data_IF_326610773008
#
_entry.id   IF_326610773008
#
_cell.length_a   1.000
_cell.length_b   1.000
_cell.length_c   1.000
_cell.angle_alpha   90.00
_cell.angle_beta   90.00
_cell.angle_gamma   90.00
#
_symmetry.space_group_name_H-M   'P 1'
#
loop_
_entity.id
_entity.type
_entity.pdbx_description
1 polymer ?
#
# COMPACT_ATOMS: atom_id res chain seq x y z
N UNK A 1 37.96 8.98 7.36
CA UNK A 1 36.45 9.71 7.93
C UNK A 1 35.14 9.06 7.14
N UNK A 2 34.98 7.93 6.41
CA UNK A 2 33.85 7.25 6.13
C UNK A 2 33.04 6.17 6.84
N UNK A 3 33.90 5.57 7.61
CA UNK A 3 33.73 4.36 8.62
C UNK A 3 32.36 4.86 9.60
N UNK A 4 32.78 6.32 10.10
CA UNK A 4 31.14 6.50 11.12
C UNK A 4 30.34 7.19 9.90
N UNK A 5 30.36 7.57 9.10
CA UNK A 5 29.59 7.70 8.44
C UNK A 5 28.46 6.67 8.16
N UNK A 6 29.00 5.46 7.31
CA UNK A 6 28.75 4.17 7.03
C UNK A 6 27.59 3.50 8.02
N UNK A 7 28.44 3.65 9.23
CA UNK A 7 27.84 3.06 10.20
C UNK A 7 26.60 3.67 11.04
N UNK A 8 26.87 4.96 11.10
CA UNK A 8 25.56 6.23 11.40
C UNK A 8 24.39 5.99 10.25
N UNK A 9 24.24 5.27 8.99
CA UNK A 9 23.68 5.36 7.52
C UNK A 9 22.80 4.13 7.75
N UNK A 10 23.97 3.07 8.29
CA UNK A 10 23.20 1.84 8.62
C UNK A 10 22.22 1.85 9.80
N UNK A 11 22.41 1.92 11.18
CA UNK A 11 21.90 2.58 12.14
C UNK A 11 20.35 3.01 11.89
N UNK A 12 20.54 4.60 11.16
CA UNK A 12 19.57 4.81 10.86
C UNK A 12 18.65 4.48 10.08
N UNK A 13 19.49 3.74 8.83
CA UNK A 13 18.34 2.97 7.84
C UNK A 13 17.26 1.87 8.60
N UNK A 14 18.44 0.92 9.89
CA UNK A 14 17.66 0.03 10.45
C UNK A 14 16.40 0.77 11.43
N UNK A 15 16.67 1.67 11.89
CA UNK A 15 15.63 2.93 12.63
C UNK A 15 14.59 2.94 11.74
N UNK A 16 15.13 3.61 11.03
CA UNK A 16 13.40 4.04 9.88
C UNK A 16 12.61 2.78 9.55
N UNK A 17 13.74 1.99 8.81
CA UNK A 17 12.50 0.41 8.55
C UNK A 17 12.05 0.03 9.54
N UNK A 18 12.30 -0.16 10.84
CA UNK A 18 11.99 -0.80 12.20
C UNK A 18 10.68 0.18 12.49
N UNK A 19 10.84 1.59 12.56
CA UNK A 19 9.82 2.42 13.05
C UNK A 19 8.61 2.09 11.87
N UNK A 20 9.28 2.53 10.88
CA UNK A 20 7.74 2.23 9.61
C UNK A 20 6.95 0.90 9.48
N UNK A 21 7.71 -0.39 9.48
CA UNK A 21 7.42 -1.41 9.56
C UNK A 21 6.30 -1.67 11.51
N UNK A 22 6.76 -0.89 12.25
CA UNK A 22 5.99 -1.10 13.43
C UNK A 22 4.37 0.08 13.50
N UNK A 23 4.86 1.20 12.69
CA UNK A 23 3.76 1.77 12.45
C UNK A 23 2.88 0.68 11.39
N UNK A 24 2.79 0.35 10.50
CA UNK A 24 2.35 -0.33 9.80
C UNK A 24 1.52 -1.29 10.23
N UNK A 25 2.27 -2.33 11.32
CA UNK A 25 1.50 -3.55 11.42
C UNK A 25 0.59 -3.38 12.90
N UNK A 26 1.08 -2.28 13.76
CA UNK A 26 -0.15 -1.38 14.51
C UNK A 26 -1.35 -1.15 13.76
N UNK A 27 -1.32 -0.51 12.74
CA UNK A 27 -2.62 -0.21 12.49
C UNK A 27 -3.16 -1.53 11.77
N UNK A 28 -2.42 -2.29 11.29
CA UNK A 28 -3.10 -3.78 10.57
C UNK A 28 -3.32 -4.55 12.00
N UNK A 29 -2.98 -4.49 13.23
CA UNK A 29 -3.11 -5.27 13.99
C UNK A 29 -4.53 -4.99 14.59
N UNK A 30 -4.59 -3.33 14.64
CA UNK A 30 -5.68 -3.10 15.12
C UNK A 30 -7.10 -3.07 14.29
N UNK A 31 -6.42 -2.51 12.64
CA UNK A 31 -7.87 -2.96 11.97
C UNK A 31 -8.66 -4.74 12.09
N UNK A 32 -7.27 -5.73 12.16
CA UNK A 32 -7.88 -7.00 12.06
C UNK A 32 -8.47 -7.04 13.63
N UNK A 33 -7.79 -6.41 14.82
CA UNK A 33 -8.81 -6.68 16.01
C UNK A 33 -9.89 -6.16 16.03
N UNK A 34 -10.32 -5.15 15.17
CA UNK A 34 -11.84 -4.67 14.99
C UNK A 34 -12.85 -5.30 14.05
N UNK A 35 -11.82 -5.72 12.63
CA UNK A 35 -12.46 -6.93 11.90
C UNK A 35 -13.18 -8.08 12.67
N UNK A 36 -12.38 -8.47 13.53
CA UNK A 36 -12.49 -9.66 13.91
C UNK A 36 -13.62 -9.91 15.53
N UNK A 37 -13.27 -8.82 15.88
CA UNK A 37 -14.38 -8.47 17.16
C UNK A 37 -13.01 -8.96 18.61
N UNK A 38 -12.37 -8.68 18.05
CA UNK A 38 -11.11 -9.83 19.32
C UNK A 38 -11.72 -8.54 20.46
N UNK A 39 -11.77 -9.33 21.57
CA UNK A 39 -11.52 -8.79 23.25
C UNK A 39 -10.38 -8.16 23.09
N UNK A 40 -10.03 -6.81 24.36
CA UNK A 40 -9.14 -6.35 24.66
C UNK A 40 -7.93 -7.01 25.60
N UNK A 41 -8.13 -8.13 25.52
CA UNK A 41 -7.40 -9.49 26.63
C UNK A 41 -6.19 -9.22 25.76
N UNK A 42 -4.71 -9.80 27.24
CA UNK A 42 -3.62 -10.30 26.45
C UNK A 42 -3.50 -11.28 25.62
N UNK A 43 -4.72 -12.06 25.78
CA UNK A 43 -4.77 -13.44 24.84
C UNK A 43 -5.44 -13.07 23.39
N UNK A 44 -6.44 -11.91 23.10
CA UNK A 44 -6.53 -11.53 22.19
C UNK A 44 -5.95 -10.88 21.16
N UNK A 45 -4.93 -10.06 21.85
CA UNK A 45 -3.96 -9.70 21.43
C UNK A 45 -2.53 -10.55 20.68
N UNK A 46 -2.79 -11.86 21.44
CA UNK A 46 -1.54 -12.16 20.73
C UNK A 46 -2.05 -12.98 19.47
N UNK A 47 -3.44 -13.59 19.89
CA UNK A 47 -4.19 -14.05 18.61
C UNK A 47 -4.38 -13.28 17.29
N UNK A 48 -4.51 -11.96 17.66
CA UNK A 48 -4.22 -11.20 16.49
C UNK A 48 -3.08 -10.83 15.87
N UNK A 49 -1.94 -10.55 16.71
CA UNK A 49 -0.51 -10.46 16.23
C UNK A 49 0.04 -11.97 15.71
N UNK A 50 -0.35 -12.50 15.80
CA UNK A 50 -0.18 -13.64 15.61
C UNK A 50 -0.65 -14.07 13.72
N UNK A 51 -1.91 -13.45 14.15
CA UNK A 51 -2.71 -13.26 12.71
C UNK A 51 -2.10 -12.86 11.44
N UNK A 52 -1.64 -11.13 12.24
CA UNK A 52 -1.07 -9.84 11.46
C UNK A 52 0.46 -10.53 11.07
N UNK A 53 1.36 -11.56 11.66
CA UNK A 53 2.68 -11.56 11.39
C UNK A 53 2.86 -13.16 11.18
N UNK A 54 1.69 -14.07 11.46
CA UNK A 54 2.22 -15.50 10.47
C UNK A 54 2.22 -15.43 8.92
N UNK A 55 0.96 -15.30 8.27
CA UNK A 55 0.95 -15.24 7.61
C UNK A 55 2.31 -14.41 6.05
N UNK A 56 2.62 -12.94 6.42
CA UNK A 56 3.53 -12.48 6.15
C UNK A 56 5.03 -13.39 6.09
N UNK A 57 5.15 -13.95 7.28
CA UNK A 57 6.43 -15.22 7.47
C UNK A 57 6.27 -16.27 7.11
N UNK A 58 5.48 -17.01 6.93
CA UNK A 58 4.69 -18.48 6.40
C UNK A 58 4.69 -18.12 5.02
N UNK A 59 4.60 -16.89 4.10
CA UNK A 59 4.64 -16.40 2.51
C UNK A 59 6.36 -16.41 2.34
N UNK A 60 7.43 -15.98 3.23
CA UNK A 60 8.18 -15.02 3.11
C UNK A 60 8.98 -16.43 3.17
N UNK A 61 8.52 -17.61 4.08
CA UNK A 61 9.41 -18.66 3.95
C UNK A 61 9.20 -19.55 2.84
N UNK A 62 7.63 -19.59 2.56
CA UNK A 62 7.66 -20.49 1.35
C UNK A 62 7.99 -19.97 0.22
N UNK A 63 7.79 -18.67 -0.35
CA UNK A 63 8.54 -18.10 -1.44
C UNK A 63 9.50 -17.04 -1.18
N UNK A 64 10.87 -17.45 -1.54
CA UNK A 64 11.95 -16.28 -1.86
C UNK A 64 12.00 -15.84 -2.64
N UNK A 65 11.12 -15.60 -3.68
CA UNK A 65 10.70 -14.61 -4.79
C UNK A 65 9.39 -13.82 -4.56
N UNK A 66 8.58 -14.35 -3.85
CA UNK A 66 7.46 -13.82 -3.53
C UNK A 66 7.36 -12.41 -3.06
N UNK A 67 8.34 -11.68 -2.87
CA UNK A 67 8.41 -10.28 -2.24
C UNK A 67 8.35 -9.63 -3.65
N UNK A 68 8.41 -9.73 -4.81
CA UNK A 68 8.49 -8.98 -5.80
C UNK A 68 7.04 -8.75 -6.83
N UNK A 69 6.26 -10.24 -6.20
CA UNK A 69 4.58 -10.50 -6.76
C UNK A 69 4.13 -9.76 -5.56
N UNK A 70 4.81 -10.02 -4.41
CA UNK A 70 3.70 -9.16 -3.00
C UNK A 70 3.11 -7.81 -3.11
N UNK A 71 4.78 -7.04 -3.70
CA UNK A 71 5.05 -5.41 -3.68
C UNK A 71 4.17 -5.29 -4.95
N UNK A 72 4.35 -5.84 -6.30
CA UNK A 72 3.26 -5.85 -7.07
C UNK A 72 1.89 -5.42 -7.05
N UNK A 73 1.32 -7.06 -6.48
CA UNK A 73 -0.37 -6.47 -6.20
C UNK A 73 -0.67 -5.35 -5.02
N UNK A 74 0.50 -5.21 -4.15
CA UNK A 74 0.05 -4.37 -3.10
C UNK A 74 0.01 -2.86 -3.75
N UNK A 75 0.88 -2.76 -5.11
CA UNK A 75 0.53 -1.13 -5.62
C UNK A 75 -0.42 -1.24 -6.63
N UNK A 76 -1.24 -2.17 -6.98
CA UNK A 76 -2.10 -2.60 -7.65
C UNK A 76 -3.28 -2.20 -6.71
N UNK A 77 -3.57 -2.83 -5.40
CA UNK A 77 -4.55 -1.82 -4.83
C UNK A 77 -4.15 -0.79 -4.56
N UNK A 78 -3.09 -0.21 -3.93
CA UNK A 78 -2.87 1.22 -4.11
C UNK A 78 -3.27 2.04 -4.43
N UNK A 79 -3.09 1.89 -6.49
CA UNK A 79 -3.64 2.38 -7.43
C UNK A 79 -4.94 2.63 -7.05
N UNK A 80 -5.53 1.61 -6.47
CA UNK A 80 -7.45 1.87 -6.94
C UNK A 80 -8.07 2.49 -5.56
N UNK A 81 -7.31 2.34 -4.46
CA UNK A 81 -7.67 2.85 -3.18
C UNK A 81 -6.89 4.40 -3.09
N UNK A 82 -5.86 5.13 -4.09
CA UNK A 82 -4.85 6.57 -3.92
C UNK A 82 -5.01 6.97 -5.07
N UNK A 83 -5.53 6.60 -6.26
CA UNK A 83 -6.10 6.81 -7.86
C UNK A 83 -7.52 7.05 -7.80
N UNK A 84 -7.90 5.56 -7.80
CA UNK A 84 -8.98 5.94 -8.17
C UNK A 84 -10.10 5.84 -7.93
N UNK A 85 -10.23 5.68 -6.26
CA UNK A 85 -11.22 6.00 -5.54
C UNK A 85 -11.56 7.36 -4.83
N UNK A 86 -9.96 8.72 -4.94
CA UNK A 86 -10.67 9.81 -4.96
C UNK A 86 -10.78 10.74 -5.84
N UNK A 87 -10.65 9.88 -7.44
CA UNK A 87 -10.77 10.20 -8.66
C UNK A 87 -12.55 10.21 -8.64
N UNK A 88 -12.92 8.93 -8.48
CA UNK A 88 -14.71 8.63 -8.28
C UNK A 88 -14.92 9.43 -7.20
N UNK A 89 -14.22 9.62 -5.85
CA UNK A 89 -15.13 10.69 -4.67
C UNK A 89 -15.07 12.12 -5.34
N UNK A 90 -14.42 12.62 -5.58
CA UNK A 90 -14.43 13.67 -6.16
C UNK A 90 -15.28 14.22 -7.33
N UNK A 91 -15.58 13.46 -8.00
CA UNK A 91 -16.87 13.50 -9.28
C UNK A 91 -18.26 13.30 -8.61
N UNK A 92 -18.00 12.29 -7.55
CA UNK A 92 -19.41 12.02 -7.17
C UNK A 92 -19.96 13.42 -5.75
N UNK A 93 -18.81 14.02 -5.43
CA UNK A 93 -19.12 14.72 -4.66
C UNK A 93 -19.28 16.22 -5.37
N UNK A 94 -18.97 16.36 -6.38
CA UNK A 94 -19.02 17.65 -7.01
C UNK A 94 -20.73 17.52 -7.71
N UNK A 95 -20.97 16.08 -8.29
CA UNK A 95 -22.66 15.98 -8.42
C UNK A 95 -23.50 16.21 -7.36
N UNK A 96 -23.35 15.36 -5.90
CA UNK A 96 -24.20 15.32 -4.98
C UNK A 96 -24.16 17.44 -4.27
N UNK A 97 -23.26 17.35 -4.14
CA UNK A 97 -23.33 19.01 -3.02
C UNK A 97 -23.11 20.25 -4.11
N UNK A 98 -23.04 20.25 -5.15
CA UNK A 98 -22.91 21.57 -5.89
C UNK A 98 -21.32 22.29 -5.93
N UNK A 99 -21.01 22.43 -6.78
CA UNK A 99 -19.05 23.09 -7.07
C UNK A 99 -19.16 23.78 -5.80
N UNK A 100 -17.78 23.39 -5.00
CA UNK A 100 -17.09 24.19 -4.17
C UNK A 100 -16.46 25.04 -4.72
N UNK A 101 -16.45 27.09 -4.08
CA UNK A 101 -15.76 27.55 -5.00
C UNK A 101 -14.13 27.60 -4.31
N UNK A 102 -13.58 26.86 -4.42
CA UNK A 102 -11.95 26.06 -4.47
C UNK A 102 -12.37 25.13 -5.49
N UNK A 103 -11.58 25.24 -6.51
CA UNK A 103 -11.25 23.90 -7.66
C UNK A 103 -9.93 24.01 -7.84
N UNK A 104 -9.11 22.68 -7.68
CA UNK A 104 -7.72 22.52 -8.33
C UNK A 104 -7.75 22.86 -9.70
N UNK A 105 -6.84 23.51 -9.63
CA UNK A 105 -6.34 23.90 -11.11
C UNK A 105 -6.39 22.48 -11.73
N UNK A 106 -7.43 22.38 -13.07
CA UNK A 106 -7.53 21.19 -14.37
C UNK A 106 -9.07 20.92 -13.78
N UNK A 107 -9.81 20.92 -13.13
CA UNK A 107 -11.23 20.75 -13.23
C UNK A 107 -11.63 18.98 -13.67
N UNK A 108 -12.25 19.16 -14.62
CA UNK A 108 -12.43 17.62 -15.25
C UNK A 108 -11.05 17.17 -15.69
N UNK A 109 -10.50 17.52 -16.27
CA UNK A 109 -9.30 16.69 -17.77
C UNK A 109 -8.75 16.31 -16.54
N UNK A 110 -8.13 17.22 -15.15
CA UNK A 110 -7.13 16.18 -14.54
C UNK A 110 -7.76 15.18 -13.75
N UNK A 111 -9.10 14.70 -13.49
CA UNK A 111 -9.36 13.74 -12.89
C UNK A 111 -9.39 12.78 -13.68
N UNK A 112 -9.51 13.05 -15.04
CA UNK A 112 -9.55 11.54 -16.58
C UNK A 112 -8.35 11.53 -16.67
N UNK A 113 -7.32 12.67 -16.71
CA UNK A 113 -5.93 11.54 -16.99
C UNK A 113 -5.47 11.36 -15.81
N UNK A 114 -5.69 11.19 -14.23
CA UNK A 114 -5.48 10.29 -12.87
C UNK A 114 -6.00 9.23 -13.09
N UNK A 115 -7.02 8.63 -13.76
CA UNK A 115 -8.04 7.77 -14.48
C UNK A 115 -7.17 7.17 -15.59
N UNK A 116 -7.25 7.56 -16.62
CA UNK A 116 -6.22 7.53 -17.18
C UNK A 116 -5.00 6.42 -17.23
N UNK A 117 -4.15 7.31 -16.26
CA UNK A 117 -2.79 6.57 -15.83
C UNK A 117 -2.91 5.75 -14.70
N UNK A 118 -3.91 5.37 -13.32
CA UNK A 118 -3.99 4.44 -12.96
C UNK A 118 -4.70 3.35 -13.31
N UNK A 119 -5.66 3.30 -14.49
CA UNK A 119 -5.90 2.05 -15.41
C UNK A 119 -4.90 2.21 -16.15
N UNK A 120 -4.02 2.54 -16.51
CA UNK A 120 -2.76 2.23 -17.63
C UNK A 120 -1.79 1.68 -16.71
N UNK A 121 -1.53 2.09 -15.30
CA UNK A 121 -0.49 0.86 -14.68
C UNK A 121 -1.31 -0.03 -13.92
N UNK A 122 -2.49 -0.01 -14.33
CA UNK A 122 -3.29 -1.72 -13.24
C UNK A 122 -3.03 -2.44 -14.81
N UNK A 123 -3.26 -2.21 -16.22
CA UNK A 123 -3.27 -2.74 -17.37
C UNK A 123 -1.68 -3.21 -17.67
N UNK A 124 -0.61 -2.40 -17.70
CA UNK A 124 0.25 -2.89 -17.51
C UNK A 124 1.19 -3.67 -16.27
N UNK A 125 0.34 -3.38 -15.49
CA UNK A 125 0.92 -4.35 -13.91
C UNK A 125 0.26 -5.76 -14.75
N UNK A 126 -0.75 -5.85 -14.92
CA UNK A 126 -1.50 -7.16 -15.62
C UNK A 126 -0.59 -8.24 -16.88
N UNK A 127 -0.37 -6.91 -18.12
CA UNK A 127 0.34 -7.47 -18.98
C UNK A 127 1.62 -7.77 -18.84
N UNK A 128 2.31 -7.16 -17.90
CA UNK A 128 3.30 -7.87 -17.15
C UNK A 128 3.40 -9.08 -16.54
N UNK A 129 2.35 -9.40 -15.88
CA UNK A 129 2.19 -10.86 -15.15
C UNK A 129 1.53 -11.74 -15.78
N UNK A 130 1.03 -11.41 -17.31
CA UNK A 130 1.08 -11.94 -17.99
C UNK A 130 2.06 -12.71 -19.40
N UNK A 131 3.76 -12.23 -19.40
CA UNK A 131 4.89 -12.14 -19.82
C UNK A 131 4.58 -11.38 -21.12
N UNK A 132 3.72 -10.74 -21.45
CA UNK A 132 3.71 -10.31 -22.90
C UNK A 132 4.47 -9.04 -23.81
N UNK A 133 5.30 -8.24 -22.31
CA UNK A 133 6.10 -7.70 -22.13
C UNK A 133 7.39 -7.96 -22.19
N UNK A 134 8.63 -7.98 -22.81
CA UNK A 134 10.01 -8.09 -22.49
C UNK A 134 10.13 -7.83 -21.08
N UNK A 135 10.41 -8.69 -20.35
CA UNK A 135 11.44 -8.36 -18.96
C UNK A 135 12.53 -8.15 -19.17
N UNK A 136 13.14 -7.42 -19.47
CA UNK A 136 14.64 -7.48 -18.92
C UNK A 136 14.96 -7.92 -17.80
N UNK A 137 15.48 -9.09 -18.15
CA UNK A 137 16.56 -10.11 -17.00
C UNK A 137 17.66 -9.64 -16.70
#
# INVERSE_FOLDING_TARGET
NSRSLDLLLVVFSNFAVASSFLGVTLGLFDYLADLFGFDDSALGRLKTALLTFAPPVVGGLLFPNGFLYAIGYAGLAATIWAAIVPALLARASRKRFGSPKFRVWGGKPMITLILVFGVGNALVHILSSFNLLPVYQ
#
